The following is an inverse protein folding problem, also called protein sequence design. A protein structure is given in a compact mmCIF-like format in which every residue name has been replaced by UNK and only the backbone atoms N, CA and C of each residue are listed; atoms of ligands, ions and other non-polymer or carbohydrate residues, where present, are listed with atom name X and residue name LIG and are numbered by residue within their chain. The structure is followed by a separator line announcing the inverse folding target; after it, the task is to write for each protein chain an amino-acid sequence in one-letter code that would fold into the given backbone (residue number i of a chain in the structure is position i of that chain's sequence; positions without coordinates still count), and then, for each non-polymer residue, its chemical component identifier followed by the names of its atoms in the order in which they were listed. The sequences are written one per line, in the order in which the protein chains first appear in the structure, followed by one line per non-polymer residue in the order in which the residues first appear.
data_IF_943667669648
#
_entry.id   IF_943667669648
#
_cell.length_a   1.000
_cell.length_b   1.000
_cell.length_c   1.000
_cell.angle_alpha   90.00
_cell.angle_beta   90.00
_cell.angle_gamma   90.00
#
_symmetry.space_group_name_H-M   'P 1'
#
loop_
_entity.id
_entity.type
_entity.pdbx_description
1 polymer ?
#
# COMPACT_ATOMS: atom_id res chain seq x y z
N UNK A 1 -7.38 -18.95 3.31
CA UNK A 1 -8.39 -19.99 3.38
C UNK A 1 -9.98 -19.13 3.25
N UNK A 2 -10.74 -19.64 2.99
CA UNK A 2 -12.10 -18.28 2.90
C UNK A 2 -12.26 -18.08 4.61
N UNK A 3 -12.19 -18.91 5.44
CA UNK A 3 -12.33 -18.69 7.01
C UNK A 3 -11.29 -17.53 6.85
N UNK A 4 -9.97 -17.38 6.97
CA UNK A 4 -9.57 -16.29 7.09
C UNK A 4 -9.83 -15.00 6.58
N UNK A 5 -10.43 -15.27 5.48
CA UNK A 5 -11.20 -14.08 4.76
C UNK A 5 -12.34 -13.40 5.42
N UNK A 6 -13.30 -14.23 5.82
CA UNK A 6 -13.88 -13.66 7.05
C UNK A 6 -13.78 -12.49 8.40
N UNK A 7 -12.86 -13.82 8.81
CA UNK A 7 -11.99 -13.41 10.02
C UNK A 7 -11.46 -12.09 9.96
N UNK A 8 -10.35 -11.89 9.16
CA UNK A 8 -9.69 -10.18 9.00
C UNK A 8 -10.68 -9.62 8.39
N UNK A 9 -11.77 -9.49 7.69
CA UNK A 9 -12.47 -8.45 7.03
C UNK A 9 -13.25 -8.42 8.45
N UNK A 10 -13.79 -8.59 9.46
CA UNK A 10 -14.35 -8.51 10.80
C UNK A 10 -13.36 -7.85 11.54
N UNK A 11 -11.85 -7.99 11.42
CA UNK A 11 -11.37 -7.27 12.51
C UNK A 11 -11.11 -6.04 12.30
N UNK A 12 -11.04 -4.89 13.19
CA UNK A 12 -10.79 -3.73 12.95
C UNK A 12 -9.09 -3.59 13.17
N UNK A 13 -9.05 -4.63 13.93
CA UNK A 13 -7.16 -4.30 14.42
C UNK A 13 -6.61 -3.90 13.10
N UNK A 14 -5.24 -3.69 13.33
CA UNK A 14 -3.86 -3.54 12.79
C UNK A 14 -3.55 -5.11 12.37
N UNK A 15 -3.25 -5.47 11.19
CA UNK A 15 -2.79 -7.23 10.75
C UNK A 15 -1.24 -7.20 11.05
N UNK A 16 -0.29 -5.65 11.15
CA UNK A 16 0.90 -6.04 11.28
C UNK A 16 1.64 -6.02 13.25
N UNK A 17 2.69 -6.32 13.45
CA UNK A 17 2.67 -6.33 14.73
C UNK A 17 3.50 -5.08 15.02
N UNK A 18 3.33 -4.39 15.92
CA UNK A 18 4.20 -2.88 16.14
C UNK A 18 5.59 -3.08 16.26
N UNK A 19 6.08 -4.16 16.60
CA UNK A 19 7.47 -3.89 17.00
C UNK A 19 8.09 -4.26 15.73
N UNK A 20 7.80 -5.27 15.20
CA UNK A 20 8.74 -5.28 13.59
C UNK A 20 8.18 -4.73 12.42
N UNK A 21 7.05 -3.86 12.70
CA UNK A 21 6.99 -2.80 11.73
C UNK A 21 8.25 -1.65 12.35
N UNK A 22 8.15 -0.94 13.48
CA UNK A 22 8.79 -0.10 14.08
C UNK A 22 10.32 -0.33 13.86
N UNK A 23 11.31 -1.76 13.76
CA UNK A 23 11.96 -2.23 13.01
C UNK A 23 12.49 -2.10 12.30
N UNK A 24 11.41 -2.66 10.73
CA UNK A 24 11.12 -2.43 9.28
C UNK A 24 11.49 -0.72 9.22
N UNK A 25 10.86 0.20 9.60
CA UNK A 25 11.35 1.48 9.63
C UNK A 25 12.46 1.87 9.98
N UNK A 26 13.05 1.42 11.15
CA UNK A 26 14.11 2.42 11.61
C UNK A 26 14.80 1.63 11.01
N UNK A 27 15.31 0.54 9.64
CA UNK A 27 16.23 -0.51 9.73
C UNK A 27 16.15 0.44 7.77
N UNK A 28 14.40 0.33 7.26
CA UNK A 28 14.67 1.67 5.57
C UNK A 28 15.54 2.68 6.08
N UNK A 29 15.15 3.40 7.37
CA UNK A 29 15.64 4.86 6.91
C UNK A 29 16.99 5.07 7.69
N UNK A 30 17.68 3.53 7.79
CA UNK A 30 19.49 3.42 7.70
C UNK A 30 19.63 3.89 9.55
N UNK A 31 18.96 3.94 10.21
CA UNK A 31 18.45 4.74 11.76
C UNK A 31 18.70 5.95 11.99
N UNK A 32 18.59 6.90 10.45
CA UNK A 32 19.11 8.47 10.39
C UNK A 32 17.97 9.15 11.27
N UNK A 33 16.64 9.04 11.71
CA UNK A 33 15.83 9.43 12.27
C UNK A 33 15.14 8.96 13.53
N UNK A 34 14.83 9.95 14.32
CA UNK A 34 14.01 9.07 15.43
C UNK A 34 12.52 9.79 14.97
N UNK A 35 11.85 8.36 15.05
CA UNK A 35 10.14 9.06 14.61
C UNK A 35 9.49 9.39 16.17
N UNK A 36 8.35 9.97 16.12
CA UNK A 36 7.58 9.88 17.57
C UNK A 36 6.44 8.52 17.08
N UNK A 37 6.41 8.20 18.73
CA UNK A 37 5.57 6.86 18.62
C UNK A 37 3.97 7.27 17.53
N UNK A 38 3.40 8.47 17.39
CA UNK A 38 2.58 8.99 16.88
C UNK A 38 2.56 8.55 15.40
N UNK A 39 3.57 9.32 15.04
CA UNK A 39 4.50 9.37 13.81
C UNK A 39 4.16 7.62 12.96
N UNK A 40 5.30 6.67 13.98
CA UNK A 40 5.19 5.15 13.75
C UNK A 40 3.84 4.89 13.33
N UNK A 41 3.01 5.05 14.33
CA UNK A 41 1.56 4.71 14.30
C UNK A 41 0.63 4.94 13.03
N UNK A 42 0.62 5.75 12.60
CA UNK A 42 0.27 6.65 11.50
C UNK A 42 0.94 6.15 10.08
N UNK A 43 1.97 5.78 9.90
CA UNK A 43 2.71 4.95 8.86
C UNK A 43 2.80 3.77 9.07
N UNK A 44 1.90 2.83 10.31
CA UNK A 44 1.57 1.66 9.91
C UNK A 44 0.00 1.63 9.48
N UNK A 45 -0.57 2.44 10.17
CA UNK A 45 -1.82 2.81 9.35
C UNK A 45 -2.27 2.85 7.77
N UNK A 46 -1.40 3.95 7.18
CA UNK A 46 -0.96 3.86 6.26
C UNK A 46 -0.60 2.96 5.43
N UNK A 47 0.01 2.23 5.71
CA UNK A 47 0.86 1.26 5.15
C UNK A 47 0.29 -0.27 5.01
N UNK A 48 -0.63 -0.45 5.94
CA UNK A 48 -1.67 -1.49 5.74
C UNK A 48 -2.83 -1.20 4.59
N UNK A 49 -3.11 -0.12 5.15
CA UNK A 49 -4.68 0.89 4.46
C UNK A 49 -4.01 0.30 2.72
N UNK A 50 -2.77 0.90 2.51
CA UNK A 50 -2.35 0.69 0.80
C UNK A 50 -1.96 -0.52 0.59
N UNK A 51 -2.09 -1.59 1.54
CA UNK A 51 -1.48 -3.11 1.03
C UNK A 51 -2.71 -3.75 0.84
N UNK A 52 -4.06 -3.28 1.56
CA UNK A 52 -5.02 -3.84 1.81
C UNK A 52 -6.17 -3.40 0.48
N UNK A 53 -5.52 -2.10 0.06
CA UNK A 53 -6.56 -1.74 -1.47
C UNK A 53 -5.13 -2.11 -2.78
N UNK A 54 -4.43 -2.53 -2.20
CA UNK A 54 -3.39 -3.18 -3.54
C UNK A 54 -3.55 -4.96 -3.64
N UNK A 55 -4.15 -5.25 -2.69
CA UNK A 55 -4.47 -6.89 -2.52
C UNK A 55 -6.46 -6.75 -3.02
N UNK A 56 -6.93 -6.35 -2.68
CA UNK A 56 -8.24 -5.83 -3.19
C UNK A 56 -8.17 -5.59 -5.02
N UNK A 57 -7.19 -5.12 -5.44
CA UNK A 57 -7.34 -4.63 -7.48
C UNK A 57 -6.90 -5.91 -7.44
N UNK A 58 -5.65 -6.23 -7.15
CA UNK A 58 -5.18 -7.80 -7.07
C UNK A 58 -6.13 -9.10 -7.36
N UNK A 59 -7.06 -9.16 -6.54
CA UNK A 59 -8.41 -10.11 -6.58
C UNK A 59 -8.86 -10.03 -8.04
N UNK A 60 -9.31 -8.53 -8.10
CA UNK A 60 -10.03 -8.17 -8.88
C UNK A 60 -9.55 -8.42 -10.18
N UNK A 61 -8.11 -8.38 -10.33
CA UNK A 61 -7.38 -8.83 -11.89
C UNK A 61 -7.44 -10.17 -11.84
N UNK A 62 -7.13 -11.16 -11.08
CA UNK A 62 -7.30 -12.84 -11.05
C UNK A 62 -8.58 -12.89 -11.42
N UNK A 63 -9.53 -12.41 -10.89
CA UNK A 63 -11.26 -12.94 -11.14
C UNK A 63 -11.00 -12.52 -12.60
N UNK A 64 -11.16 -10.95 -13.13
CA UNK A 64 -11.14 -11.23 -14.32
C UNK A 64 -10.50 -12.33 -15.75
N UNK A 65 -9.36 -12.43 -15.15
CA UNK A 65 -8.39 -13.57 -15.82
C UNK A 65 -8.69 -15.24 -15.66
N UNK A 66 -10.26 -15.35 -14.86
CA UNK A 66 -10.56 -16.91 -14.41
C UNK A 66 -9.58 -17.74 -13.49
N UNK A 67 -8.46 -16.66 -12.64
CA UNK A 67 -7.87 -17.37 -12.00
C UNK A 67 -7.97 -17.15 -10.11
N UNK A 68 -7.28 -18.08 -9.18
CA UNK A 68 -7.95 -18.16 -8.20
C UNK A 68 -6.76 -17.67 -7.19
N UNK A 69 -5.46 -18.02 -8.28
CA UNK A 69 -4.08 -17.98 -7.49
C UNK A 69 -3.85 -16.52 -7.78
N UNK A 70 -3.14 -15.64 -6.14
CA UNK A 70 -2.61 -14.52 -6.65
C UNK A 70 -0.99 -15.18 -6.69
N UNK A 71 -0.68 -14.18 -8.01
CA UNK A 71 0.85 -14.50 -7.96
C UNK A 71 1.91 -12.82 -8.44
N UNK A 72 2.97 -13.09 -8.47
CA UNK A 72 3.76 -12.23 -8.38
C UNK A 72 3.47 -11.26 -9.67
N UNK A 73 3.46 -11.96 -10.84
CA UNK A 73 3.11 -11.51 -12.14
C UNK A 73 2.05 -10.40 -11.98
N UNK A 74 1.03 -10.53 -11.19
CA UNK A 74 -1.07 -9.57 -11.27
C UNK A 74 -0.11 -8.53 -10.19
N UNK A 75 0.37 -8.68 -9.12
CA UNK A 75 0.93 -7.90 -8.12
C UNK A 75 2.06 -6.66 -9.23
N UNK A 76 2.95 -7.47 -10.35
CA UNK A 76 3.66 -5.99 -10.92
C UNK A 76 2.99 -5.64 -11.73
N UNK A 77 2.02 -6.26 -12.20
CA UNK A 77 0.93 -5.81 -13.49
C UNK A 77 0.19 -4.69 -12.62
N UNK A 78 -0.14 -4.53 -11.37
CA UNK A 78 -0.74 -3.11 -10.85
C UNK A 78 -0.03 -2.37 -10.27
N UNK A 79 1.23 -2.53 -10.11
CA UNK A 79 1.92 -1.97 -9.48
C UNK A 79 2.75 -0.87 -11.06
N UNK A 80 2.84 -1.38 -12.14
CA UNK A 80 3.16 -0.82 -13.13
C UNK A 80 1.82 0.17 -13.87
N UNK A 81 0.48 -0.88 -13.71
CA UNK A 81 -0.41 0.32 -13.74
C UNK A 81 -0.47 1.64 -12.88
N UNK A 82 -0.66 1.34 -11.09
CA UNK A 82 -0.61 2.57 -10.59
C UNK A 82 0.70 3.23 -10.89
N UNK A 83 2.06 3.00 -11.62
CA UNK A 83 3.13 3.94 -11.65
C UNK A 83 2.60 4.60 -12.89
N UNK A 84 2.49 4.24 -13.60
CA UNK A 84 1.61 4.70 -15.08
C UNK A 84 0.73 5.67 -14.78
N UNK A 85 -0.22 5.66 -13.89
CA UNK A 85 -1.02 6.44 -13.58
C UNK A 85 -0.59 7.74 -12.52
N UNK A 86 -0.22 7.52 -11.76
CA UNK A 86 0.69 8.30 -11.22
C UNK A 86 1.71 9.52 -11.75
N UNK A 87 2.28 8.70 -12.76
CA UNK A 87 3.30 9.48 -13.78
C UNK A 87 2.16 10.18 -14.78
N UNK A 88 1.06 9.98 -15.27
CA UNK A 88 0.35 10.41 -16.05
C UNK A 88 -0.54 11.71 -15.34
N UNK A 89 -0.84 11.52 -13.81
CA UNK A 89 -1.60 12.42 -13.19
C UNK A 89 -0.38 13.42 -12.50
N UNK A 90 0.62 13.29 -12.41
CA UNK A 90 2.00 14.20 -12.39
C UNK A 90 2.37 14.85 -13.55
N UNK A 91 2.25 14.14 -14.75
CA UNK A 91 2.51 15.17 -16.37
C UNK A 91 1.09 15.83 -16.37
N UNK A 92 -0.43 15.52 -16.17
CA UNK A 92 -1.72 16.10 -16.51
C UNK A 92 -1.06 17.68 -15.25
N UNK A 93 -0.44 17.68 -14.08
CA UNK A 93 -0.17 18.14 -13.29
C UNK A 93 0.72 19.64 -13.97
N UNK A 94 1.62 18.70 -14.46
CA UNK A 94 3.15 19.77 -15.09
C UNK A 94 2.58 20.53 -16.54
N UNK A 95 1.83 19.87 -16.97
CA UNK A 95 0.75 20.72 -18.41
C UNK A 95 -0.31 21.87 -18.08
N UNK A 96 -0.79 21.62 -16.86
CA UNK A 96 -1.38 22.64 -16.21
C UNK A 96 -1.30 23.58 -15.16
N UNK A 97 -0.40 24.68 -15.67
CA UNK A 97 0.03 25.30 -14.42
C UNK A 97 -0.27 26.03 -13.65
N UNK A 98 0.38 26.51 -12.14
CA UNK A 98 -0.05 27.84 -11.67
C UNK A 98 -0.77 27.49 -10.04
N UNK A 99 -0.40 26.04 -9.82
CA UNK A 99 -0.64 25.60 -8.19
C UNK A 99 0.60 24.78 -7.25
N UNK A 100 1.22 25.76 -6.56
CA UNK A 100 2.13 25.14 -5.65
C UNK A 100 1.13 24.34 -4.45
N UNK A 101 1.57 22.83 -4.19
CA UNK A 101 0.95 22.28 -3.06
C UNK A 101 2.18 21.35 -2.72
N UNK A 102 3.24 21.65 -2.16
CA UNK A 102 3.08 21.04 -0.56
C UNK A 102 3.01 19.34 -0.54
N UNK A 103 4.39 18.47 -0.19
CA UNK A 103 4.35 17.65 0.15
C UNK A 103 3.70 17.21 2.13
#
# INVERSE_FOLDING_TARGET
SLHEICFYQKLENLIFLKIIFTYLIYEINKRNYQFQYSTLNIIQVIAEFILITLFKYNIKIITHYSCVILTVRNTQLIINIIKTLKITLSVEFLTNEHYVIIL
#
